data_IF_436946409711
#
_entry.id   IF_436946409711
#
_cell.length_a   1.000
_cell.length_b   1.000
_cell.length_c   1.000
_cell.angle_alpha   90.00
_cell.angle_beta   90.00
_cell.angle_gamma   90.00
#
_symmetry.space_group_name_H-M   'P 1'
#
loop_
_entity.id
_entity.type
_entity.pdbx_description
1 polymer ?
#
# COMPACT_ATOMS: atom_id res chain seq x y z
N UNK A 1 3.13 -12.77 -46.74
CA UNK A 1 2.56 -12.49 -45.12
C UNK A 1 3.37 -11.76 -43.74
N UNK A 2 3.36 -10.58 -43.78
CA UNK A 2 4.22 -9.83 -42.49
C UNK A 2 4.01 -10.77 -41.39
N UNK A 3 4.52 -11.05 -40.85
CA UNK A 3 4.61 -11.79 -38.96
C UNK A 3 4.48 -9.97 -38.25
N UNK A 4 3.57 -9.57 -38.30
CA UNK A 4 3.15 -8.34 -37.58
C UNK A 4 3.22 -8.43 -35.91
N UNK A 5 4.53 -8.83 -35.45
CA UNK A 5 5.04 -8.50 -34.09
C UNK A 5 3.91 -7.51 -33.38
N UNK A 6 3.41 -8.63 -32.02
CA UNK A 6 1.86 -7.48 -31.51
C UNK A 6 2.81 -6.06 -30.89
N UNK A 7 2.03 -5.03 -31.29
CA UNK A 7 2.35 -3.74 -31.03
C UNK A 7 2.79 -3.60 -29.01
N UNK A 8 4.27 -2.84 -29.34
CA UNK A 8 5.03 -3.41 -27.91
C UNK A 8 4.14 -2.33 -27.08
N UNK A 9 3.37 -2.97 -25.83
CA UNK A 9 2.97 -2.01 -24.62
C UNK A 9 3.72 -1.43 -24.13
N UNK A 10 2.79 -0.04 -23.73
CA UNK A 10 4.32 0.77 -23.15
C UNK A 10 4.89 0.28 -21.56
N UNK A 11 6.14 1.01 -21.09
CA UNK A 11 6.65 0.35 -20.46
C UNK A 11 6.36 1.42 -19.08
N UNK A 12 5.57 0.62 -17.85
CA UNK A 12 5.10 1.04 -16.47
C UNK A 12 6.76 0.55 -15.77
N UNK A 13 6.78 2.17 -15.18
CA UNK A 13 7.68 1.73 -13.68
C UNK A 13 7.10 2.84 -12.66
N UNK A 14 6.32 1.55 -11.92
CA UNK A 14 5.87 1.68 -10.32
C UNK A 14 6.68 2.22 -9.39
N UNK A 15 6.30 3.09 -8.85
CA UNK A 15 7.06 3.94 -7.68
C UNK A 15 5.95 3.85 -6.58
N UNK A 16 5.55 4.00 -5.07
CA UNK A 16 5.24 4.07 -4.20
C UNK A 16 4.20 2.99 -3.82
N UNK A 17 3.00 2.90 -3.38
CA UNK A 17 2.21 1.89 -2.57
C UNK A 17 1.47 0.96 -3.61
N UNK A 18 0.92 0.25 -2.72
CA UNK A 18 -0.29 -0.95 -3.41
C UNK A 18 -1.43 -0.26 -4.20
N UNK A 19 -1.39 0.57 -4.00
CA UNK A 19 -2.95 1.61 -5.12
C UNK A 19 -1.74 2.13 -6.08
N UNK A 20 -0.77 2.89 -5.87
CA UNK A 20 0.06 2.39 -7.54
C UNK A 20 0.41 1.52 -8.04
N UNK A 21 0.41 0.21 -7.81
CA UNK A 21 0.60 -0.76 -8.50
C UNK A 21 -1.07 -0.96 -8.87
N UNK A 22 -1.92 -1.39 -8.25
CA UNK A 22 -3.90 -0.99 -9.06
C UNK A 22 -3.53 0.17 -9.97
N UNK A 23 -3.21 1.16 -9.64
CA UNK A 23 -3.21 2.72 -10.61
C UNK A 23 -2.97 2.06 -11.69
N UNK A 24 -1.35 1.48 -11.30
CA UNK A 24 -0.51 0.80 -12.72
C UNK A 24 -1.35 0.26 -13.96
N UNK A 25 -1.84 -0.88 -13.27
CA UNK A 25 -2.63 -2.32 -14.44
C UNK A 25 -3.96 -1.26 -14.81
N UNK A 26 -4.31 -0.60 -13.95
CA UNK A 26 -5.21 0.37 -14.96
C UNK A 26 -4.89 0.88 -16.14
N UNK A 27 -3.86 1.87 -16.13
CA UNK A 27 -3.18 2.89 -16.80
C UNK A 27 -2.74 1.63 -17.93
N UNK A 28 -2.19 0.73 -17.34
CA UNK A 28 -1.78 -0.54 -18.55
C UNK A 28 -2.46 -0.97 -19.62
N UNK A 29 -4.07 -1.29 -19.11
CA UNK A 29 -4.86 -1.10 -19.94
C UNK A 29 -5.99 -0.08 -20.84
N UNK A 30 -5.60 1.09 -20.05
CA UNK A 30 -6.38 2.16 -20.93
C UNK A 30 -4.88 2.46 -22.08
N UNK A 31 -3.97 2.06 -21.62
CA UNK A 31 -2.98 2.71 -22.95
C UNK A 31 -3.00 2.03 -23.77
N UNK A 32 -3.01 0.68 -23.78
CA UNK A 32 -3.37 -0.40 -24.33
C UNK A 32 -4.24 -0.60 -25.46
N UNK A 33 -5.43 -0.04 -24.77
CA UNK A 33 -6.82 0.03 -25.90
C UNK A 33 -6.66 1.32 -26.91
N UNK A 34 -6.27 2.12 -26.07
CA UNK A 34 -5.75 3.11 -26.94
C UNK A 34 -4.43 3.26 -28.21
N UNK A 35 -4.14 2.05 -27.86
CA UNK A 35 -2.75 1.85 -28.62
C UNK A 35 -1.78 2.52 -28.92
N UNK A 36 -1.40 3.04 -27.71
CA UNK A 36 -0.03 3.98 -26.94
C UNK A 36 0.96 2.54 -27.03
N UNK A 37 1.90 2.47 -28.13
CA UNK A 37 3.21 2.00 -28.11
C UNK A 37 4.14 2.76 -27.60
N UNK A 38 5.53 1.97 -27.17
CA UNK A 38 7.03 2.85 -26.93
C UNK A 38 6.92 3.77 -26.53
N UNK A 39 5.43 4.17 -25.36
CA UNK A 39 6.31 5.33 -24.32
C UNK A 39 6.43 4.69 -22.83
N UNK A 40 6.85 5.31 -21.96
CA UNK A 40 7.49 4.94 -20.70
C UNK A 40 6.07 5.68 -19.37
N UNK A 41 5.51 5.08 -18.82
CA UNK A 41 4.76 5.56 -17.72
C UNK A 41 5.44 5.70 -16.41
N UNK A 42 5.87 6.50 -15.49
CA UNK A 42 5.99 6.40 -14.46
C UNK A 42 5.39 7.28 -13.33
N UNK A 43 4.55 5.93 -12.47
CA UNK A 43 4.02 6.36 -11.74
C UNK A 43 4.36 6.56 -10.36
N UNK A 44 4.95 7.93 -10.02
CA UNK A 44 5.06 8.45 -8.52
C UNK A 44 4.78 8.46 -7.18
N UNK A 45 5.42 8.76 -5.99
CA UNK A 45 5.54 8.19 -4.94
C UNK A 45 6.16 9.55 -4.41
N UNK A 46 5.06 10.09 -3.35
CA UNK A 46 5.26 11.36 -2.36
C UNK A 46 5.28 11.71 -1.36
N UNK A 47 5.21 10.17 -0.35
CA UNK A 47 5.34 10.29 1.36
C UNK A 47 6.42 11.09 1.61
N UNK A 48 7.48 10.41 0.80
CA UNK A 48 9.14 10.89 1.42
C UNK A 48 9.65 11.96 0.50
N UNK A 49 10.51 13.06 1.21
CA UNK A 49 11.53 13.28 -0.03
C UNK A 49 12.42 12.16 -0.81
N UNK A 50 12.91 10.62 -0.05
CA UNK A 50 13.84 10.16 -0.94
C UNK A 50 12.77 9.49 -2.01
N UNK A 51 11.41 9.29 -1.99
CA UNK A 51 10.59 9.08 -2.63
C UNK A 51 10.41 9.64 -4.18
N UNK A 52 10.44 10.87 -4.01
CA UNK A 52 10.84 12.08 -5.22
C UNK A 52 11.86 11.66 -5.55
N UNK A 53 12.94 11.64 -4.87
CA UNK A 53 14.43 11.80 -5.62
C UNK A 53 14.67 10.37 -6.87
N UNK A 54 13.61 8.83 -5.62
CA UNK A 54 13.83 7.93 -6.57
C UNK A 54 13.19 7.96 -7.96
N UNK A 55 11.96 8.66 -7.62
CA UNK A 55 11.24 9.13 -9.07
C UNK A 55 11.95 9.75 -10.28
N UNK A 56 12.68 10.36 -9.97
CA UNK A 56 13.48 11.64 -10.88
C UNK A 56 14.38 11.15 -11.30
N UNK A 57 15.07 10.23 -10.43
CA UNK A 57 16.43 9.04 -10.89
C UNK A 57 16.14 8.07 -11.96
N UNK A 58 14.86 7.36 -11.37
CA UNK A 58 14.15 7.06 -12.15
C UNK A 58 13.61 6.99 -13.95
N UNK A 59 13.45 8.18 -13.95
CA UNK A 59 12.84 9.15 -14.88
C UNK A 59 14.32 9.34 -16.07
N UNK A 60 15.28 9.82 -15.35
CA UNK A 60 16.75 9.50 -16.31
C UNK A 60 16.99 8.40 -16.60
N UNK A 61 16.64 7.44 -15.62
CA UNK A 61 17.19 6.07 -16.02
C UNK A 61 16.58 5.57 -17.66
N UNK A 62 14.88 5.47 -17.32
CA UNK A 62 14.16 5.57 -18.72
C UNK A 62 14.69 6.24 -19.65
N UNK A 63 14.91 7.24 -19.73
CA UNK A 63 14.98 8.22 -20.53
C UNK A 63 16.61 7.22 -21.49
N UNK A 64 17.59 7.08 -20.99
CA UNK A 64 18.49 6.37 -21.02
C UNK A 64 18.41 5.76 -21.81
N UNK A 65 17.44 4.48 -20.99
CA UNK A 65 17.10 3.26 -21.85
C UNK A 65 16.32 2.93 -22.83
N UNK A 66 15.69 4.25 -22.98
CA UNK A 66 14.92 3.95 -23.63
C UNK A 66 14.35 5.24 -24.74
N UNK A 67 15.88 5.62 -25.59
CA UNK A 67 15.99 6.47 -26.26
C UNK A 67 14.97 7.36 -27.55
N UNK A 68 14.56 8.44 -27.37
CA UNK A 68 13.48 8.67 -27.95
C UNK A 68 11.69 7.97 -27.82
N UNK A 69 11.93 7.18 -26.84
CA UNK A 69 10.39 6.99 -26.23
C UNK A 69 9.65 8.39 -25.57
N UNK A 70 8.59 8.57 -25.36
CA UNK A 70 7.82 9.68 -25.05
C UNK A 70 7.77 9.25 -23.28
N UNK A 71 8.29 10.07 -22.36
CA UNK A 71 8.25 10.03 -20.67
C UNK A 71 6.90 10.50 -20.50
N UNK A 72 5.91 9.61 -19.82
CA UNK A 72 4.94 10.06 -19.15
C UNK A 72 4.47 9.92 -17.56
N UNK A 73 4.52 11.16 -16.50
CA UNK A 73 5.17 11.44 -15.40
C UNK A 73 3.41 11.35 -14.88
N UNK A 74 3.30 10.58 -13.88
CA UNK A 74 2.10 10.77 -12.78
C UNK A 74 2.11 10.46 -11.56
N UNK A 75 1.15 10.20 -11.00
CA UNK A 75 1.30 9.81 -9.38
C UNK A 75 1.25 11.10 -8.03
N UNK A 76 1.06 10.98 -7.27
CA UNK A 76 1.07 11.80 -6.13
C UNK A 76 2.21 12.87 -6.34
N UNK A 77 3.74 12.56 -6.56
CA UNK A 77 4.60 13.71 -7.08
C UNK A 77 3.97 14.31 -7.45
N UNK A 78 3.87 14.11 -8.89
CA UNK A 78 3.34 14.37 -10.29
C UNK A 78 2.15 15.79 -9.78
N UNK A 79 1.27 14.99 -9.18
CA UNK A 79 0.14 16.10 -8.63
C UNK A 79 0.05 17.31 -7.65
N UNK A 80 1.42 16.86 -6.92
CA UNK A 80 1.92 17.64 -6.11
C UNK A 80 2.62 19.13 -6.49
N UNK A 81 3.49 18.27 -7.26
CA UNK A 81 4.60 18.90 -7.68
C UNK A 81 4.99 19.15 -9.05
N UNK A 82 3.91 19.53 -10.01
CA UNK A 82 3.77 19.19 -11.85
C UNK A 82 4.55 19.74 -12.26
N UNK A 83 5.27 21.21 -11.74
CA UNK A 83 6.33 22.12 -12.63
C UNK A 83 7.83 21.64 -12.35
N UNK A 84 7.91 20.90 -10.86
CA UNK A 84 9.08 19.89 -11.47
C UNK A 84 9.44 18.98 -11.88
N UNK A 85 8.20 18.43 -12.07
CA UNK A 85 9.03 17.34 -13.55
C UNK A 85 8.48 17.82 -14.98
N UNK A 86 7.99 18.73 -14.78
CA UNK A 86 7.54 19.81 -16.19
C UNK A 86 8.95 20.48 -16.68
N UNK A 87 9.97 20.31 -15.88
CA UNK A 87 11.11 21.35 -16.08
C UNK A 87 11.99 20.26 -16.09
N UNK A 88 11.79 18.99 -16.40
CA UNK A 88 12.71 17.79 -16.74
C UNK A 88 12.89 17.89 -18.19
N UNK A 89 13.86 17.74 -18.83
CA UNK A 89 14.47 17.61 -20.17
C UNK A 89 13.43 16.55 -20.72
N UNK A 90 13.58 15.35 -19.83
CA UNK A 90 13.21 14.25 -20.26
C UNK A 90 11.86 13.58 -20.47
N UNK A 91 10.97 14.61 -19.92
CA UNK A 91 9.65 14.55 -19.60
C UNK A 91 8.99 14.50 -20.77
N UNK A 92 8.22 14.10 -21.29
CA UNK A 92 6.99 14.64 -22.45
C UNK A 92 6.04 15.19 -21.98
N UNK A 93 5.42 14.61 -20.52
CA UNK A 93 3.64 15.14 -20.25
C UNK A 93 4.09 14.85 -18.48
N UNK A 94 3.65 15.21 -18.05
CA UNK A 94 3.20 15.31 -16.28
C UNK A 94 1.89 15.18 -16.23
N UNK A 95 0.99 14.05 -16.17
CA UNK A 95 -0.52 13.95 -15.60
C UNK A 95 -0.98 13.97 -13.90
N UNK A 96 -2.02 14.01 -14.13
CA UNK A 96 -2.76 14.24 -12.76
C UNK A 96 -3.30 13.31 -12.33
N UNK A 97 -2.98 12.76 -10.85
CA UNK A 97 -3.54 11.64 -10.10
C UNK A 97 -5.02 10.94 -10.35
N UNK A 98 -5.56 12.12 -10.78
CA UNK A 98 -7.00 11.33 -11.38
C UNK A 98 -7.27 11.31 -13.12
N UNK A 99 -6.83 12.12 -13.88
CA UNK A 99 -6.41 12.01 -15.23
C UNK A 99 -6.10 10.71 -15.54
N UNK A 100 -4.74 10.42 -14.71
CA UNK A 100 -4.47 9.04 -15.05
C UNK A 100 -5.41 7.38 -15.15
N UNK A 101 -6.38 8.17 -14.42
CA UNK A 101 -7.15 6.81 -14.37
C UNK A 101 -8.50 6.93 -15.53
N UNK A 102 -8.16 7.69 -16.64
CA UNK A 102 -9.43 7.70 -17.05
C UNK A 102 -8.73 7.18 -18.77
N UNK A 103 -9.83 6.43 -19.54
CA UNK A 103 -8.94 5.75 -20.51
C UNK A 103 -8.60 6.68 -21.88
N UNK A 104 -8.91 7.99 -21.79
CA UNK A 104 -9.33 9.14 -22.44
C UNK A 104 -8.21 10.32 -22.47
N UNK A 105 -7.34 10.19 -21.26
CA UNK A 105 -6.05 10.71 -21.12
C UNK A 105 -5.09 9.88 -21.80
N UNK A 106 -5.64 8.51 -22.32
CA UNK A 106 -4.28 7.47 -22.90
C UNK A 106 -4.31 7.93 -24.75
N UNK A 107 -5.12 8.68 -25.14
CA UNK A 107 -5.05 9.00 -26.69
C UNK A 107 -3.97 9.46 -27.32
N UNK A 108 -3.10 8.88 -28.33
CA UNK A 108 -2.00 9.27 -28.43
C UNK A 108 -1.67 10.07 -29.13
N UNK A 109 -2.92 10.77 -29.73
CA UNK A 109 -3.07 12.46 -30.96
C UNK A 109 -3.41 13.15 -29.60
N UNK A 110 -3.86 13.47 -28.79
CA UNK A 110 -3.80 14.49 -27.65
C UNK A 110 -2.50 14.01 -26.53
N UNK A 111 -2.13 12.69 -26.21
CA UNK A 111 -1.19 12.95 -24.55
C UNK A 111 0.46 12.79 -25.70
N UNK A 112 0.62 13.15 -27.29
CA UNK A 112 1.82 13.16 -27.65
C UNK A 112 1.99 13.96 -28.33
N UNK A 113 0.50 14.72 -28.82
CA UNK A 113 0.57 16.22 -29.41
C UNK A 113 0.24 17.33 -28.50
N UNK A 114 0.42 18.62 -29.17
CA UNK A 114 0.40 19.98 -28.49
C UNK A 114 2.10 20.27 -27.40
N UNK A 115 1.42 21.79 -27.36
CA UNK A 115 2.84 22.11 -26.47
C UNK A 115 2.38 22.13 -25.10
N UNK A 116 1.16 22.16 -24.03
CA UNK A 116 1.51 21.82 -22.71
C UNK A 116 2.03 20.81 -22.23
N UNK A 117 2.93 20.59 -21.84
CA UNK A 117 3.13 19.96 -20.98
C UNK A 117 2.76 19.10 -19.71
N UNK A 118 1.98 20.36 -18.87
CA UNK A 118 1.11 19.77 -17.67
C UNK A 118 -0.20 19.57 -17.79
N UNK A 119 -0.66 18.66 -17.27
CA UNK A 119 -2.21 18.09 -17.35
C UNK A 119 -2.51 17.63 -16.31
N UNK A 120 -2.63 18.33 -15.42
CA UNK A 120 -3.07 17.98 -13.76
C UNK A 120 -4.09 19.51 -13.36
N UNK A 121 -5.65 18.23 -12.56
CA UNK A 121 -6.22 19.27 -12.63
C UNK A 121 -6.23 19.40 -11.26
N UNK A 122 -7.48 20.21 -10.52
CA UNK A 122 -7.44 20.23 -9.05
C UNK A 122 -8.07 19.72 -8.60
N UNK A 123 -7.23 18.21 -7.74
CA UNK A 123 -7.56 17.11 -6.90
C UNK A 123 -8.62 17.44 -5.57
N UNK A 124 -8.78 18.46 -5.36
CA UNK A 124 -9.48 18.54 -4.52
C UNK A 124 -11.21 18.71 -4.85
N UNK A 125 -11.06 19.07 -6.14
CA UNK A 125 -12.21 19.38 -6.68
C UNK A 125 -12.94 17.92 -6.99
N UNK A 126 -12.40 16.52 -7.32
CA UNK A 126 -12.86 15.41 -7.38
C UNK A 126 -13.69 14.43 -6.38
N UNK A 127 -15.20 14.35 -6.26
CA UNK A 127 -16.12 13.78 -5.78
C UNK A 127 -16.39 12.18 -5.61
N UNK A 128 -15.55 11.84 -7.33
CA UNK A 128 -16.17 10.11 -6.94
C UNK A 128 -15.11 9.68 -7.19
N UNK A 129 -14.91 8.15 -7.40
CA UNK A 129 -14.18 7.16 -7.75
C UNK A 129 -14.46 5.98 -7.95
N UNK A 130 -13.79 5.75 -9.21
CA UNK A 130 -14.99 4.33 -10.02
C UNK A 130 -13.71 3.54 -9.82
N UNK A 131 -14.31 2.21 -9.68
CA UNK A 131 -14.03 0.69 -9.46
C UNK A 131 -13.49 0.53 -10.99
N UNK A 132 -12.10 0.09 -11.10
CA UNK A 132 -11.36 0.05 -12.66
C UNK A 132 -11.99 -1.60 -12.00
N UNK A 133 -12.17 -2.45 -13.51
CA UNK A 133 -12.17 -3.64 -13.73
C UNK A 133 -11.02 -3.91 -13.54
N UNK A 134 -10.40 -4.92 -13.43
CA UNK A 134 -8.64 -5.21 -13.60
C UNK A 134 -8.92 -6.97 -13.61
N UNK A 135 -8.74 -7.82 -14.94
CA UNK A 135 -8.71 -9.23 -14.82
C UNK A 135 -7.78 -9.97 -14.05
N UNK A 136 -6.53 -9.13 -13.67
CA UNK A 136 -5.24 -9.49 -12.97
C UNK A 136 -4.67 -8.52 -12.37
N UNK A 137 -3.34 -8.90 -12.13
CA UNK A 137 -1.90 -8.49 -11.62
C UNK A 137 -0.54 -9.50 -12.12
N UNK A 138 -0.28 -9.48 -13.53
CA UNK A 138 0.46 -9.97 -14.16
C UNK A 138 1.82 -10.42 -12.97
N UNK A 139 1.54 -11.80 -12.74
CA UNK A 139 2.78 -12.49 -12.00
C UNK A 139 3.10 -12.19 -10.44
N UNK A 140 1.67 -11.59 -9.89
CA UNK A 140 1.33 -11.61 -8.53
C UNK A 140 0.37 -12.55 -7.83
N UNK A 141 0.65 -13.47 -6.34
CA UNK A 141 0.16 -14.18 -6.40
C UNK A 141 -1.22 -13.69 -5.83
N UNK A 142 -1.16 -12.00 -5.50
CA UNK A 142 -2.68 -11.35 -5.05
C UNK A 142 -3.18 -10.89 -5.71
N UNK A 143 -4.30 -10.20 -5.57
CA UNK A 143 -4.90 -9.13 -6.35
C UNK A 143 -5.38 -8.05 -5.38
N UNK A 144 -4.95 -6.94 -5.84
CA UNK A 144 -5.42 -5.42 -5.45
C UNK A 144 -6.95 -5.33 -5.65
N UNK A 145 -7.43 -4.52 -4.39
CA UNK A 145 -8.81 -3.84 -5.16
C UNK A 145 -8.86 -2.81 -4.88
N UNK A 146 -8.93 -1.34 -4.60
CA UNK A 146 -8.88 -0.12 -4.33
C UNK A 146 -10.50 0.06 -4.07
N UNK A 147 -10.71 0.20 -2.57
CA UNK A 147 -11.97 0.30 -2.50
C UNK A 147 -11.88 2.09 -2.06
N UNK A 148 -11.33 2.78 -1.68
CA UNK A 148 -11.16 4.00 -0.72
C UNK A 148 -9.99 4.62 -1.69
N UNK A 149 -9.93 6.15 -1.82
CA UNK A 149 -9.19 6.58 -2.20
C UNK A 149 -9.03 8.69 -1.70
N UNK A 150 -7.92 8.89 -1.29
CA UNK A 150 -7.59 10.59 -0.96
C UNK A 150 -8.14 10.15 0.80
N UNK A 151 -7.98 11.45 1.67
CA UNK A 151 -7.70 11.39 2.83
C UNK A 151 -8.49 12.54 3.08
N UNK A 152 -9.39 12.59 4.14
CA UNK A 152 -9.97 13.76 4.70
C UNK A 152 -9.34 14.06 6.06
N UNK A 153 -8.61 13.59 6.72
CA UNK A 153 -7.42 13.57 7.62
C UNK A 153 -6.25 14.62 7.51
N UNK A 154 -6.24 15.66 8.20
CA UNK A 154 -5.21 16.03 8.25
C UNK A 154 -4.20 16.00 8.97
N UNK A 155 -3.44 14.86 9.38
CA UNK A 155 -2.27 14.65 9.92
C UNK A 155 -1.14 15.68 9.47
N UNK A 156 -0.27 16.60 10.67
CA UNK A 156 0.70 17.14 10.47
C UNK A 156 1.79 17.17 9.89
N UNK A 157 2.37 15.78 9.42
CA UNK A 157 3.35 15.23 8.36
C UNK A 157 2.88 14.71 7.15
N UNK A 158 1.25 14.84 7.04
CA UNK A 158 0.73 14.17 5.75
C UNK A 158 0.77 15.34 4.32
N UNK A 159 1.41 14.66 3.21
CA UNK A 159 1.16 15.23 2.31
C UNK A 159 0.18 14.97 1.48
N UNK A 160 -0.15 13.54 1.59
CA UNK A 160 -0.92 12.87 0.69
C UNK A 160 -2.17 13.27 0.69
N UNK A 161 -3.31 13.98 1.28
CA UNK A 161 -4.15 15.00 0.77
C UNK A 161 -4.18 16.12 -0.46
N UNK A 162 -2.97 16.38 -0.74
CA UNK A 162 -2.43 17.35 -1.92
C UNK A 162 -2.04 16.80 -2.94
N UNK A 163 -1.99 15.12 -3.21
CA UNK A 163 -1.73 14.39 -4.06
C UNK A 163 -2.81 13.51 -4.51
N UNK A 164 -4.01 13.26 -3.46
CA UNK A 164 -5.08 12.34 -3.51
C UNK A 164 -6.08 13.31 -3.85
N UNK A 165 -6.19 14.22 -2.74
CA UNK A 165 -7.65 15.26 -2.74
C UNK A 165 -8.24 14.22 -1.62
N UNK A 166 -9.57 14.43 -1.51
CA UNK A 166 -10.40 14.66 -0.20
C UNK A 166 -10.65 13.05 -0.15
N UNK A 167 -11.29 12.12 1.01
CA UNK A 167 -11.77 10.65 1.23
C UNK A 167 -12.85 10.73 -0.50
N UNK A 168 -12.59 9.59 -0.92
CA UNK A 168 -13.87 9.07 -1.50
C UNK A 168 -13.79 7.49 -1.85
N UNK A 169 -14.85 6.83 -1.47
CA UNK A 169 -15.44 5.37 -1.69
C UNK A 169 -15.75 4.88 -2.56
N UNK A 170 -15.40 3.77 -3.18
CA UNK A 170 -15.85 2.88 -4.25
C UNK A 170 -17.31 2.30 -3.52
N UNK A 171 -18.45 2.14 -4.37
CA UNK A 171 -19.38 2.15 -3.68
C UNK A 171 -19.65 0.68 -3.64
N UNK A 172 -20.19 -0.74 -2.47
CA UNK A 172 -19.85 -1.53 -1.84
C UNK A 172 -20.14 -2.93 -3.45
N UNK A 173 -21.36 -2.49 -3.76
CA UNK A 173 -21.74 -3.48 -4.85
C UNK A 173 -20.18 -3.80 -6.38
N UNK A 174 -20.14 -2.61 -6.70
CA UNK A 174 -18.99 -2.61 -7.62
C UNK A 174 -17.91 -3.15 -6.78
N UNK A 175 -17.74 -3.19 -5.39
CA UNK A 175 -16.70 -3.53 -4.92
C UNK A 175 -16.46 -5.47 -4.68
N UNK A 176 -17.61 -5.48 -4.46
CA UNK A 176 -18.05 -7.35 -4.34
C UNK A 176 -18.14 -7.75 -6.21
N UNK A 177 -18.49 -7.21 -6.88
CA UNK A 177 -18.83 -7.75 -8.09
C UNK A 177 -16.90 -7.90 -8.40
N UNK A 178 -16.07 -6.49 -8.25
CA UNK A 178 -14.46 -7.05 -8.81
C UNK A 178 -13.57 -8.12 -7.79
N UNK A 179 -14.41 -8.36 -6.48
CA UNK A 179 -13.92 -9.72 -5.91
C UNK A 179 -14.26 -10.93 -6.84
N UNK A 180 -15.75 -10.64 -7.32
CA UNK A 180 -16.22 -12.04 -7.77
C UNK A 180 -15.19 -12.12 -9.01
N UNK A 181 -15.26 -11.41 -10.17
CA UNK A 181 -14.24 -11.03 -11.28
C UNK A 181 -13.18 -11.97 -10.48
N UNK A 182 -12.29 -11.32 -9.71
CA UNK A 182 -11.13 -12.00 -9.01
C UNK A 182 -10.76 -13.22 -8.96
N UNK A 183 -11.91 -13.58 -8.45
CA UNK A 183 -12.10 -15.23 -7.77
C UNK A 183 -12.40 -15.83 -9.20
N UNK A 184 -12.78 -15.39 -9.75
CA UNK A 184 -13.61 -16.53 -11.67
C UNK A 184 -12.29 -16.22 -12.30
N UNK A 185 -11.57 -15.50 -12.02
CA UNK A 185 -10.09 -15.46 -12.82
C UNK A 185 -8.89 -16.44 -12.12
N UNK A 186 -9.42 -17.09 -10.94
CA UNK A 186 -8.36 -17.51 -10.29
C UNK A 186 -7.57 -17.42 -8.92
N UNK A 187 -7.73 -16.16 -8.72
CA UNK A 187 -7.54 -15.32 -7.85
C UNK A 187 -7.40 -16.56 -6.50
N UNK A 188 -6.15 -16.28 -5.11
CA UNK A 188 -6.69 -16.87 -4.92
C UNK A 188 -6.94 -16.23 -3.41
N UNK A 189 -5.92 -15.04 -3.50
CA UNK A 189 -6.67 -14.22 -2.49
C UNK A 189 -6.49 -12.76 -2.60
N UNK A 190 -7.68 -12.23 -2.11
CA UNK A 190 -7.91 -10.43 -2.55
C UNK A 190 -7.15 -9.40 -1.39
N UNK A 191 -7.51 -8.50 -1.64
CA UNK A 191 -6.37 -7.53 -0.56
C UNK A 191 -7.24 -5.58 -1.21
N UNK A 192 -8.27 -6.00 -0.20
CA UNK A 192 -8.73 -4.23 -0.09
C UNK A 192 -7.54 -3.00 0.20
N UNK A 193 -7.59 -2.42 -0.47
CA UNK A 193 -6.86 -1.06 -0.55
C UNK A 193 -7.03 0.28 -0.63
N UNK A 194 -6.84 0.70 0.40
CA UNK A 194 -7.21 2.50 -0.03
C UNK A 194 -5.99 3.50 1.07
N UNK A 195 -6.07 4.42 0.78
CA UNK A 195 -5.35 5.80 1.45
C UNK A 195 -5.40 5.35 3.01
N UNK A 196 -6.92 5.40 3.47
CA UNK A 196 -7.24 5.60 4.61
C UNK A 196 -8.84 4.82 4.59
N UNK A 197 -8.07 3.35 4.87
CA UNK A 197 -9.38 2.50 4.40
C UNK A 197 -10.66 2.69 5.43
N UNK A 198 -10.42 2.91 6.85
CA UNK A 198 -11.44 2.99 7.66
C UNK A 198 -12.26 3.92 7.40
N UNK A 199 -11.48 5.14 6.31
CA UNK A 199 -12.91 6.15 5.82
C UNK A 199 -13.72 5.88 4.91
N UNK A 200 -13.89 4.49 4.29
CA UNK A 200 -14.55 3.88 3.75
C UNK A 200 -16.03 4.34 4.02
N UNK A 201 -16.62 4.58 2.94
CA UNK A 201 -18.50 4.55 3.04
C UNK A 201 -19.01 5.94 3.48
N UNK A 202 -17.75 7.07 4.20
CA UNK A 202 -18.56 7.80 4.73
C UNK A 202 -19.24 9.00 4.02
N UNK A 203 -18.62 9.21 2.61
CA UNK A 203 -19.29 9.67 1.33
C UNK A 203 -20.41 9.10 0.62
N UNK A 204 -21.04 8.33 1.06
CA UNK A 204 -21.42 7.05 1.12
C UNK A 204 -23.13 7.07 1.48
N UNK A 205 -23.97 6.78 0.96
CA UNK A 205 -25.67 6.87 1.02
C UNK A 205 -26.32 6.10 2.50
N UNK A 206 -26.30 6.51 3.76
CA UNK A 206 -26.23 6.07 4.62
C UNK A 206 -24.86 5.70 6.21
N UNK A 207 -24.15 6.20 4.96
CA UNK A 207 -22.94 6.38 5.82
C UNK A 207 -22.43 4.67 6.54
N UNK A 208 -22.26 3.77 5.95
CA UNK A 208 -22.11 2.58 6.18
C UNK A 208 -20.08 2.40 6.45
N UNK A 209 -20.21 1.96 7.56
CA UNK A 209 -18.55 1.31 7.67
C UNK A 209 -17.95 0.48 7.36
N UNK A 210 -16.60 0.62 7.49
CA UNK A 210 -15.60 -0.51 6.42
C UNK A 210 -15.65 -2.10 6.96
N UNK A 211 -16.30 -2.46 8.16
CA UNK A 211 -16.68 -3.51 8.76
C UNK A 211 -18.02 -4.16 7.69
N UNK A 212 -19.02 -3.24 7.42
CA UNK A 212 -20.03 -3.67 6.40
C UNK A 212 -19.75 -3.89 5.19
N UNK A 213 -19.02 -3.57 4.68
CA UNK A 213 -18.34 -3.86 3.12
C UNK A 213 -17.94 -4.92 3.30
N UNK A 214 -16.63 -5.47 4.55
CA UNK A 214 -16.49 -6.64 4.72
C UNK A 214 -16.69 -8.37 4.83
N UNK A 215 -18.01 -8.03 5.56
CA UNK A 215 -18.95 -8.62 6.04
C UNK A 215 -19.77 -8.67 4.60
N UNK A 216 -20.01 -7.42 4.01
CA UNK A 216 -21.00 -7.87 2.52
C UNK A 216 -20.17 -8.81 1.32
N UNK A 217 -18.53 -8.57 1.48
CA UNK A 217 -17.82 -9.48 0.76
C UNK A 217 -18.03 -11.28 1.13
N UNK A 218 -17.78 -10.84 2.25
CA UNK A 218 -17.69 -12.58 3.06
C UNK A 218 -18.89 -13.23 2.44
N UNK A 219 -19.79 -12.66 2.77
CA UNK A 219 -21.02 -12.94 2.75
C UNK A 219 -21.47 -13.63 0.92
N UNK A 220 -21.53 -12.35 0.18
CA UNK A 220 -21.98 -12.53 -1.29
C UNK A 220 -21.09 -13.34 -2.17
N UNK A 221 -19.50 -13.50 -2.04
CA UNK A 221 -18.79 -14.10 -2.23
C UNK A 221 -18.02 -15.43 -1.75
N UNK A 222 -19.26 -16.31 -1.58
CA UNK A 222 -18.62 -17.12 -0.51
C UNK A 222 -17.37 -17.95 -0.93
N UNK A 223 -17.20 -18.14 -2.56
CA UNK A 223 -15.64 -18.92 -3.48
C UNK A 223 -15.21 -18.29 -3.12
N UNK A 224 -14.60 -17.29 -2.34
CA UNK A 224 -13.64 -16.30 -2.22
C UNK A 224 -12.94 -17.13 -0.54
N UNK A 225 -11.64 -17.31 -1.18
CA UNK A 225 -10.75 -18.05 0.04
C UNK A 225 -9.93 -17.51 0.85
N UNK A 226 -9.63 -15.96 0.63
CA UNK A 226 -8.90 -15.37 1.50
C UNK A 226 -9.28 -13.57 1.05
N UNK A 227 -9.68 -12.90 2.14
CA UNK A 227 -9.42 -11.35 1.89
C UNK A 227 -8.69 -11.11 2.62
N UNK A 228 -7.35 -10.15 2.61
CA UNK A 228 -6.70 -9.12 3.53
C UNK A 228 -7.52 -7.67 3.46
N UNK A 229 -7.31 -7.10 4.45
CA UNK A 229 -7.05 -5.29 4.36
C UNK A 229 -6.10 -5.31 4.65
N UNK A 230 -5.51 -4.07 3.51
CA UNK A 230 -4.47 -3.15 3.95
C UNK A 230 -4.40 -2.62 5.54
N UNK A 231 -3.52 -1.42 5.66
CA UNK A 231 -3.19 -0.69 6.25
C UNK A 231 -4.00 0.11 6.84
N UNK A 232 -4.80 0.34 8.33
CA UNK A 232 -6.20 0.72 8.65
C UNK A 232 -5.51 1.45 9.92
N UNK A 233 -6.44 3.05 10.03
CA UNK A 233 -6.37 3.33 11.96
C UNK A 233 -7.68 2.50 13.33
N UNK A 234 -6.05 2.68 13.98
CA UNK A 234 -6.33 1.85 14.90
C UNK A 234 -7.89 1.97 15.75
N UNK A 235 -7.85 3.37 15.45
CA UNK A 235 -9.07 3.90 16.23
C UNK A 235 -10.96 3.63 15.75
N UNK A 236 -10.50 3.27 14.39
CA UNK A 236 -11.90 3.22 13.27
C UNK A 236 -12.06 1.90 13.04
N UNK A 237 -11.00 0.64 13.82
CA UNK A 237 -12.08 -0.55 14.10
C UNK A 237 -13.76 -0.17 14.48
N UNK A 238 -14.30 -0.66 13.75
CA UNK A 238 -16.00 -0.75 14.12
C UNK A 238 -16.23 -2.27 14.38
N UNK A 239 -17.40 -2.06 15.26
CA UNK A 239 -17.54 -3.28 15.37
C UNK A 239 -17.68 -4.70 14.52
N UNK A 240 -18.57 -4.54 13.67
CA UNK A 240 -18.64 -5.04 12.61
C UNK A 240 -17.22 -5.61 11.93
N UNK A 241 -15.94 -4.13 11.66
CA UNK A 241 -14.98 -4.79 11.46
C UNK A 241 -14.19 -6.29 12.47
N UNK A 242 -14.38 -5.64 13.68
CA UNK A 242 -13.96 -6.43 14.70
C UNK A 242 -14.49 -7.94 14.54
N UNK A 243 -15.60 -7.70 14.57
CA UNK A 243 -16.50 -9.53 14.73
C UNK A 243 -16.01 -9.99 13.08
N UNK A 244 -16.01 -9.38 11.95
CA UNK A 244 -15.45 -10.39 11.02
C UNK A 244 -14.05 -10.50 10.94
N UNK A 245 -13.44 -10.05 12.49
CA UNK A 245 -11.79 -10.86 12.73
C UNK A 245 -11.81 -12.26 13.31
N UNK A 246 -13.05 -12.49 13.19
CA UNK A 246 -13.62 -13.72 13.32
C UNK A 246 -13.40 -14.74 12.61
N UNK A 247 -13.50 -14.36 11.20
CA UNK A 247 -14.21 -15.17 10.19
C UNK A 247 -12.97 -15.65 9.63
N UNK A 248 -12.78 -17.11 9.17
CA UNK A 248 -11.56 -17.85 8.60
C UNK A 248 -10.74 -17.38 7.71
N UNK A 249 -11.77 -16.58 6.27
CA UNK A 249 -10.91 -15.94 5.28
C UNK A 249 -11.32 -14.90 5.59
N UNK A 250 -11.00 -13.87 6.41
CA UNK A 250 -10.58 -12.76 6.59
C UNK A 250 -8.83 -13.22 6.83
N UNK A 251 -7.79 -12.84 6.11
CA UNK A 251 -6.63 -13.38 7.10
C UNK A 251 -6.00 -12.38 8.54
N UNK A 252 -5.40 -13.61 9.31
CA UNK A 252 -5.08 -13.53 10.76
C UNK A 252 -3.78 -12.34 10.56
N UNK A 253 -3.67 -10.90 10.00
CA UNK A 253 -3.10 -10.02 9.92
C UNK A 253 -3.12 -8.53 10.20
N UNK A 254 -3.26 -7.61 11.16
CA UNK A 254 -3.88 -6.06 10.96
C UNK A 254 -2.76 -5.28 10.92
N UNK A 255 -2.41 -4.21 9.93
CA UNK A 255 -1.71 -3.49 9.33
C UNK A 255 -2.10 -1.57 10.69
N UNK A 256 -1.26 -1.36 11.32
CA UNK A 256 -1.84 -0.47 11.80
C UNK A 256 -0.98 1.07 12.06
N UNK A 257 -1.93 1.46 11.40
CA UNK A 257 -1.03 2.97 11.10
C UNK A 257 -1.26 3.97 12.74
N UNK A 258 -0.06 3.26 13.58
CA UNK A 258 0.08 3.31 15.03
C UNK A 258 1.10 5.08 14.61
N UNK A 259 2.02 5.14 14.16
CA UNK A 259 3.15 6.84 14.17
C UNK A 259 3.85 6.72 15.06
N UNK A 260 3.55 6.64 16.15
CA UNK A 260 4.38 6.75 17.80
C UNK A 260 3.48 5.91 18.68
N UNK A 261 4.19 6.23 19.45
CA UNK A 261 4.17 5.51 21.31
C UNK A 261 3.66 6.36 22.51
N UNK A 262 3.96 7.48 21.80
CA UNK A 262 3.73 8.74 23.00
C UNK A 262 2.28 9.45 22.82
N UNK A 263 2.22 9.91 23.46
CA UNK A 263 0.57 10.36 23.44
C UNK A 263 0.75 12.51 23.35
N UNK A 264 1.94 12.69 23.31
CA UNK A 264 2.15 13.74 22.82
C UNK A 264 2.71 14.22 22.16
N UNK A 265 3.25 13.40 21.15
CA UNK A 265 3.73 13.30 20.02
C UNK A 265 2.84 12.79 19.09
N UNK A 266 1.61 11.89 19.42
CA UNK A 266 0.46 11.36 18.35
C UNK A 266 -0.39 12.44 18.51
N UNK A 267 -0.73 13.72 19.62
CA UNK A 267 -1.21 14.93 19.52
C UNK A 267 -1.06 15.81 18.68
N UNK A 268 0.39 15.93 18.47
CA UNK A 268 1.20 16.71 17.80
C UNK A 268 1.31 16.38 15.98
N UNK A 269 1.29 15.08 15.93
CA UNK A 269 0.95 14.65 14.65
C UNK A 269 -0.12 14.78 13.62
N UNK A 270 -1.79 14.92 14.98
CA UNK A 270 -3.14 14.78 14.84
C UNK A 270 -3.77 13.81 14.77
N UNK A 271 -2.93 12.21 15.30
CA UNK A 271 -3.28 11.22 15.63
C UNK A 271 -4.86 11.31 16.21
N UNK A 272 -5.70 10.11 16.25
CA UNK A 272 -7.13 10.23 16.85
C UNK A 272 -7.08 9.05 18.43
N UNK A 273 -6.13 8.49 18.28
CA UNK A 273 -5.63 7.35 19.45
C UNK A 273 -4.22 7.96 20.41
N UNK A 274 -4.94 7.04 21.35
CA UNK A 274 -3.33 7.36 22.49
C UNK A 274 -3.08 5.90 22.49
N UNK A 275 -1.60 6.11 23.23
CA UNK A 275 -0.87 4.40 23.45
C UNK A 275 -2.01 3.39 23.84
N UNK A 276 -2.46 3.96 24.73
CA UNK A 276 -3.27 3.38 25.92
C UNK A 276 -4.39 2.48 24.75
N UNK A 277 -5.32 3.03 23.80
CA UNK A 277 -5.92 2.37 23.02
C UNK A 277 -5.21 1.65 21.71
N UNK A 278 -4.40 1.68 21.64
CA UNK A 278 -3.07 0.89 20.79
C UNK A 278 -3.08 -0.60 21.79
N UNK A 279 -2.82 -0.61 22.93
CA UNK A 279 -2.61 -1.45 23.27
C UNK A 279 -3.64 -2.49 23.74
N UNK A 280 -4.88 -1.56 24.03
CA UNK A 280 -6.41 -2.30 24.70
C UNK A 280 -6.42 -2.89 23.41
N UNK A 281 -6.83 -1.92 22.12
CA UNK A 281 -6.87 -2.99 20.69
C UNK A 281 -5.85 -4.20 20.53
N UNK A 282 -4.90 -4.24 20.88
CA UNK A 282 -3.69 -5.31 20.21
C UNK A 282 -4.66 -6.78 21.07
N UNK A 283 -4.75 -6.29 22.06
CA UNK A 283 -5.12 -7.17 23.36
C UNK A 283 -6.55 -8.13 22.82
N UNK A 284 -7.76 -6.81 22.63
CA UNK A 284 -8.55 -7.28 22.24
C UNK A 284 -8.80 -8.28 20.99
N UNK A 285 -7.73 -7.48 19.78
CA UNK A 285 -7.46 -8.69 18.45
C UNK A 285 -7.35 -9.86 19.01
N UNK A 286 -5.95 -10.07 19.64
CA UNK A 286 -5.47 -11.35 19.80
C UNK A 286 -6.28 -12.49 21.17
N UNK A 287 -7.11 -11.83 21.78
CA UNK A 287 -8.13 -12.41 22.59
C UNK A 287 -9.57 -13.02 21.27
N UNK A 288 -9.83 -12.36 20.25
CA UNK A 288 -10.84 -13.02 19.21
C UNK A 288 -9.91 -14.12 18.68
N UNK A 289 -9.06 -13.76 18.03
CA UNK A 289 -7.69 -14.44 17.18
C UNK A 289 -6.28 -14.16 17.28
N UNK A 290 -6.27 -16.09 18.29
CA UNK A 290 -4.80 -16.13 18.70
C UNK A 290 -3.88 -16.08 18.32
N UNK A 291 -3.88 -16.50 16.51
CA UNK A 291 -3.42 -16.49 15.52
C UNK A 291 -2.81 -14.97 14.65
N UNK A 292 -3.29 -14.36 15.13
CA UNK A 292 -3.26 -12.75 14.55
C UNK A 292 -1.61 -12.01 14.57
N UNK A 293 -1.00 -11.75 13.67
CA UNK A 293 -0.09 -10.94 13.75
C UNK A 293 -0.54 -9.46 13.41
N UNK A 294 0.38 -8.80 14.08
CA UNK A 294 0.30 -7.02 13.97
C UNK A 294 1.14 -7.09 13.64
N UNK A 295 1.01 -5.65 12.56
CA UNK A 295 2.13 -5.30 11.97
C UNK A 295 2.00 -3.26 12.37
N UNK A 296 2.65 -2.24 12.61
CA UNK A 296 2.84 -1.29 12.39
C UNK A 296 3.70 -0.05 11.71
N UNK A 297 3.38 1.09 11.46
CA UNK A 297 3.80 2.14 10.92
C UNK A 297 4.48 2.79 12.27
N UNK A 298 5.34 3.15 12.33
CA UNK A 298 6.22 4.08 13.34
C UNK A 298 6.99 5.11 12.62
N UNK A 299 6.65 6.39 12.97
CA UNK A 299 7.74 7.30 12.40
C UNK A 299 8.99 7.61 13.83
N UNK A 300 9.65 7.91 13.56
CA UNK A 300 11.07 7.65 13.77
C UNK A 300 11.40 9.23 13.67
N UNK A 301 11.85 10.25 14.86
CA UNK A 301 12.23 11.39 14.66
C UNK A 301 11.55 12.65 13.96
N UNK A 302 10.14 12.82 14.87
CA UNK A 302 8.81 13.21 14.48
C UNK A 302 9.37 14.97 14.98
N UNK A 303 9.00 16.24 14.65
CA UNK A 303 9.66 17.42 15.21
C UNK A 303 8.74 17.73 16.60
N UNK A 304 10.21 18.03 17.47
CA UNK A 304 9.96 17.77 19.00
C UNK A 304 10.08 16.75 19.49
N UNK A 305 10.55 15.36 19.21
CA UNK A 305 10.65 14.29 20.23
C UNK A 305 11.90 14.33 20.89
N UNK A 306 11.53 14.01 22.46
CA UNK A 306 12.68 13.75 23.05
C UNK A 306 13.07 12.81 23.52
N UNK A 307 13.93 12.14 24.05
CA UNK A 307 14.45 10.55 24.36
C UNK A 307 13.07 9.79 24.95
N UNK A 308 12.76 10.63 25.98
CA UNK A 308 11.47 9.73 27.14
C UNK A 308 9.97 9.57 26.19
N UNK A 309 10.18 10.54 24.69
CA UNK A 309 9.40 9.76 23.91
C UNK A 309 9.66 9.12 22.81
N UNK A 310 10.58 8.69 22.33
CA UNK A 310 11.30 8.03 21.56
C UNK A 310 11.16 6.49 22.68
N UNK A 311 11.70 6.17 23.08
CA UNK A 311 11.72 5.23 24.13
C UNK A 311 9.82 4.80 23.96
N UNK A 312 9.14 5.62 24.57
CA UNK A 312 7.68 4.99 24.43
C UNK A 312 7.33 4.53 23.28
N UNK A 313 7.86 4.91 21.50
CA UNK A 313 7.73 4.50 20.58
C UNK A 313 8.76 3.17 20.39
N UNK A 314 9.53 2.52 21.53
CA UNK A 314 10.48 1.29 21.30
C UNK A 314 9.82 0.48 22.39
N UNK A 315 8.84 0.89 23.30
CA UNK A 315 8.35 -0.13 24.08
C UNK A 315 6.86 -0.41 23.64
N UNK A 316 6.21 0.32 23.27
CA UNK A 316 5.12 0.00 22.37
C UNK A 316 5.35 -1.04 21.62
N UNK A 317 6.33 -1.35 21.06
CA UNK A 317 6.46 -2.45 20.32
C UNK A 317 6.07 -3.73 20.80
N UNK A 318 6.49 -4.21 22.01
CA UNK A 318 6.01 -4.90 23.02
C UNK A 318 5.15 -5.41 24.14
N UNK A 319 4.40 -4.07 24.05
CA UNK A 319 3.02 -3.62 24.99
C UNK A 319 2.63 -4.04 23.63
N UNK A 320 2.28 -3.99 22.60
CA UNK A 320 1.27 -4.10 21.33
C UNK A 320 1.54 -5.59 20.71
N UNK A 321 2.81 -6.15 21.30
CA UNK A 321 2.91 -7.55 20.74
C UNK A 321 3.02 -7.59 18.77
N UNK A 322 3.95 -6.24 18.47
CA UNK A 322 4.24 -5.79 17.36
C UNK A 322 5.18 -7.25 16.56
N UNK A 323 4.62 -7.96 15.25
CA UNK A 323 5.61 -8.57 14.69
C UNK A 323 5.82 -8.11 13.51
N UNK A 324 5.50 -7.42 13.12
CA UNK A 324 6.13 -6.33 12.07
C UNK A 324 6.29 -5.13 12.13
N UNK A 325 7.37 -4.24 12.01
CA UNK A 325 7.42 -2.86 12.04
C UNK A 325 8.18 -2.16 10.51
N UNK A 326 7.66 -1.52 10.02
CA UNK A 326 7.81 -0.35 9.44
C UNK A 326 7.96 1.24 10.02
N UNK A 327 9.48 1.06 9.65
CA UNK A 327 10.27 2.16 10.59
C UNK A 327 9.90 3.75 9.31
N UNK A 328 9.58 4.62 9.14
CA UNK A 328 10.00 5.63 8.07
C UNK A 328 10.46 6.97 9.39
N UNK A 329 12.14 7.14 8.66
CA UNK A 329 12.55 8.32 9.32
C UNK A 329 11.68 9.67 9.19
N UNK A 330 11.23 10.48 9.82
CA UNK A 330 10.62 11.54 9.82
C UNK A 330 11.07 12.51 8.49
N UNK A 331 10.41 12.79 7.78
CA UNK A 331 10.69 13.80 6.08
C UNK A 331 9.88 14.69 6.36
N UNK A 332 10.56 15.72 6.49
CA UNK A 332 9.84 17.29 6.47
C UNK A 332 9.25 17.61 4.75
N UNK A 333 7.65 17.98 4.51
CA UNK A 333 7.28 17.76 3.35
C UNK A 333 7.01 19.52 3.36
N UNK A 334 7.42 20.10 2.19
CA UNK A 334 6.75 21.52 1.93
C UNK A 334 5.09 21.42 2.19
N UNK A 335 4.92 22.51 2.86
CA UNK A 335 3.41 22.67 2.85
C UNK A 335 2.57 21.88 3.73
N UNK A 336 3.39 21.23 4.98
CA UNK A 336 3.01 20.71 5.88
C UNK A 336 2.97 21.42 6.84
N UNK A 337 2.09 21.37 7.96
CA UNK A 337 2.23 21.88 9.53
C UNK A 337 3.43 21.15 9.87
N UNK A 338 3.94 19.72 10.04
CA UNK A 338 4.94 19.65 11.26
C UNK A 338 6.54 20.02 10.16
N UNK A 339 5.91 20.42 8.73
CA UNK A 339 7.82 20.65 8.20
C UNK A 339 7.76 22.51 8.45
N UNK A 340 6.66 22.72 9.31
CA UNK A 340 7.31 24.58 9.98
C UNK A 340 7.49 24.41 12.15
N UNK A 341 7.52 22.96 12.15
CA UNK A 341 7.81 22.58 13.51
C UNK A 341 9.64 22.80 14.05
N UNK A 342 10.08 22.99 15.57
CA UNK A 342 11.38 22.98 15.34
C UNK A 342 11.62 21.44 15.26
N UNK A 343 12.86 21.38 14.22
CA UNK A 343 13.50 19.65 13.20
C UNK A 343 14.42 19.41 14.52
N UNK A 344 14.66 18.29 14.61
CA UNK A 344 15.33 17.39 15.09
C UNK A 344 16.51 17.31 14.20
N UNK A 345 17.97 17.28 14.37
CA UNK A 345 18.97 16.89 13.79
C UNK A 345 18.91 15.54 13.03
N UNK A 346 19.06 15.78 11.79
CA UNK A 346 19.17 14.56 10.90
C UNK A 346 19.78 13.01 11.54
N UNK A 347 21.21 13.62 12.47
CA UNK A 347 21.66 12.21 12.98
C UNK A 347 20.84 11.58 13.88
N UNK A 348 20.15 12.30 14.39
CA UNK A 348 18.95 11.88 15.71
C UNK A 348 18.15 10.59 15.02
N UNK A 349 17.44 11.91 14.21
CA UNK A 349 16.27 11.12 13.39
C UNK A 349 17.02 9.68 12.37
N UNK A 350 17.76 10.04 12.51
CA UNK A 350 18.37 8.47 11.56
C UNK A 350 18.94 7.33 12.76
N UNK A 351 19.59 7.85 13.72
CA UNK A 351 20.08 6.64 14.37
C UNK A 351 18.71 6.23 15.44
N UNK A 352 17.84 6.91 15.98
CA UNK A 352 16.07 6.34 16.54
C UNK A 352 15.04 5.58 15.73
N UNK A 353 15.65 5.93 13.67
CA UNK A 353 15.23 4.92 13.06
C UNK A 353 16.07 4.07 12.71
N UNK A 354 17.13 3.82 13.09
CA UNK A 354 17.94 2.54 13.28
C UNK A 354 17.99 1.81 14.51
N UNK A 355 17.53 2.05 15.63
CA UNK A 355 16.96 1.33 16.82
C UNK A 355 15.99 1.21 16.89
N UNK A 356 14.73 1.51 16.32
CA UNK A 356 13.49 1.10 16.15
C UNK A 356 13.46 0.08 15.12
N UNK A 357 14.28 0.26 14.20
CA UNK A 357 14.61 -1.05 13.21
C UNK A 357 15.46 -2.32 13.77
N UNK A 358 15.97 -2.29 14.59
CA UNK A 358 16.66 -3.37 15.35
C UNK A 358 15.87 -3.80 16.35
N UNK A 359 14.92 -3.02 17.20
CA UNK A 359 13.44 -3.45 18.27
C UNK A 359 12.56 -4.19 17.13
N UNK A 360 12.33 -4.02 15.84
CA UNK A 360 11.52 -4.52 14.88
C UNK A 360 11.81 -5.97 14.33
N UNK A 361 13.20 -5.99 14.20
CA UNK A 361 13.65 -7.08 13.72
C UNK A 361 13.91 -8.14 14.58
N UNK A 362 13.95 -8.18 16.24
CA UNK A 362 14.29 -8.31 16.96
C UNK A 362 12.60 -9.01 17.43
N UNK A 363 11.75 -8.32 17.48
CA UNK A 363 10.30 -8.69 17.45
C UNK A 363 9.61 -9.24 16.50
N UNK A 364 10.49 -9.40 15.33
CA UNK A 364 10.44 -10.25 13.95
C UNK A 364 10.56 -12.24 14.32
N UNK A 365 12.35 -11.69 14.38
CA UNK A 365 12.31 -13.28 15.14
C UNK A 365 11.88 -13.64 16.12
N UNK A 366 11.60 -13.22 17.43
CA UNK A 366 10.22 -13.82 18.28
C UNK A 366 9.14 -14.14 17.51
N UNK A 367 8.59 -13.59 16.65
CA UNK A 367 7.26 -14.08 15.40
C UNK A 367 7.86 -15.40 15.26
N UNK A 368 9.00 -15.21 13.97
CA UNK A 368 9.16 -16.82 13.48
C UNK A 368 9.43 -17.86 14.45
N UNK A 369 9.76 -17.84 15.41
CA UNK A 369 10.24 -18.76 15.91
C UNK A 369 8.82 -19.35 16.60
N UNK A 370 8.02 -18.66 16.63
CA UNK A 370 6.54 -19.40 17.10
C UNK A 370 5.86 -20.66 16.14
N UNK A 371 6.64 -20.48 14.96
CA UNK A 371 6.41 -21.11 13.85
C UNK A 371 6.82 -22.37 13.72
N UNK A 372 8.10 -22.54 14.44
CA UNK A 372 8.73 -23.73 14.01
C UNK A 372 8.30 -24.98 14.58
N UNK A 373 8.32 -25.79 13.77
CA UNK A 373 7.81 -27.49 14.01
C UNK A 373 5.87 -26.94 13.69
N UNK A 374 5.70 -26.23 13.31
CA UNK A 374 4.48 -26.50 12.57
C UNK A 374 4.30 -26.76 11.19
N UNK A 375 2.95 -27.35 10.24
CA UNK A 375 2.86 -27.58 9.14
C UNK A 375 1.47 -27.13 8.52
N UNK A 376 1.42 -25.98 7.91
CA UNK A 376 0.78 -24.58 7.38
C UNK A 376 0.54 -24.88 6.04
N UNK A 377 -0.64 -24.25 5.35
CA UNK A 377 -0.48 -23.66 4.18
C UNK A 377 0.09 -22.53 4.12
N UNK A 378 0.86 -22.38 2.91
CA UNK A 378 1.57 -21.16 2.54
C UNK A 378 1.53 -20.34 1.16
N UNK A 379 0.94 -19.07 0.77
CA UNK A 379 0.40 -18.90 -0.55
C UNK A 379 1.97 -18.36 -1.29
N UNK A 380 2.15 -19.50 -2.30
CA UNK A 380 3.64 -19.17 -3.21
C UNK A 380 3.03 -17.72 -3.94
N UNK A 381 4.10 -16.83 -3.71
CA UNK A 381 3.98 -15.65 -4.45
C UNK A 381 4.83 -15.43 -5.63
N UNK A 382 5.89 -16.11 -5.16
CA UNK A 382 7.04 -16.16 -6.93
C UNK A 382 7.91 -17.19 -6.58
N UNK A 383 8.78 -18.48 -7.54
CA UNK A 383 9.61 -19.07 -7.27
C UNK A 383 9.78 -20.03 -6.04
N UNK A 384 10.36 -20.34 -5.34
CA UNK A 384 10.63 -20.47 -3.91
C UNK A 384 9.88 -19.85 -2.84
N UNK A 385 9.64 -18.21 -2.52
CA UNK A 385 9.12 -17.81 -2.12
C UNK A 385 7.38 -17.25 -1.47
N UNK A 386 7.51 -17.80 -0.66
CA UNK A 386 5.61 -17.91 -0.43
C UNK A 386 5.44 -16.96 0.85
N UNK A 387 4.14 -16.54 1.83
CA UNK A 387 3.96 -16.15 2.83
C UNK A 387 2.71 -17.29 3.88
N UNK A 388 2.90 -17.45 5.16
CA UNK A 388 1.60 -17.57 5.59
C UNK A 388 0.38 -16.73 5.77
N UNK A 389 -0.61 -16.93 5.88
CA UNK A 389 -1.91 -15.90 6.23
C UNK A 389 -1.70 -14.72 7.08
N UNK A 390 -0.80 -14.66 7.38
CA UNK A 390 -0.69 -13.82 8.93
C UNK A 390 0.85 -12.67 8.13
N UNK A 391 0.97 -13.19 7.20
CA UNK A 391 1.40 -12.29 6.24
C UNK A 391 3.72 -12.46 5.87
N UNK A 392 3.58 -13.52 7.26
CA UNK A 392 4.75 -14.34 7.71
C UNK A 392 5.68 -14.26 6.44
N UNK A 393 6.77 -13.87 5.85
CA UNK A 393 7.66 -14.56 4.51
C UNK A 393 8.38 -15.73 4.86
N UNK A 394 8.06 -17.13 4.01
CA UNK A 394 8.44 -17.91 3.70
C UNK A 394 9.74 -18.80 2.95
N UNK A 395 10.28 -19.02 3.07
CA UNK A 395 11.52 -19.84 1.49
C UNK A 395 11.12 -21.19 1.44
N UNK A 396 10.42 -21.94 0.40
CA UNK A 396 10.35 -23.42 0.35
C UNK A 396 11.66 -23.72 0.15
N UNK A 397 11.73 -24.98 0.57
CA UNK A 397 13.09 -25.89 0.07
C UNK A 397 13.13 -25.90 -1.41
N UNK A 398 11.97 -25.81 -2.16
CA UNK A 398 12.38 -25.89 -3.99
C UNK A 398 11.23 -24.68 -4.38
N UNK A 399 10.89 -24.82 -5.63
CA UNK A 399 10.10 -23.83 -6.29
C UNK A 399 8.61 -25.11 -6.80
N UNK A 400 7.73 -24.88 -6.51
CA UNK A 400 6.44 -25.55 -6.29
C UNK A 400 5.75 -25.37 -7.74
N UNK A 401 6.01 -24.97 -8.89
CA UNK A 401 5.84 -24.65 -10.28
C UNK A 401 4.77 -23.94 -9.96
N UNK A 402 3.83 -23.57 -9.34
CA UNK A 402 2.71 -22.70 -9.41
C UNK A 402 2.45 -21.71 -8.53
N UNK A 403 2.81 -20.63 -8.70
CA UNK A 403 2.63 -19.12 -7.77
C UNK A 403 1.03 -18.86 -7.63
N UNK A 404 0.29 -18.09 -7.33
CA UNK A 404 -0.72 -17.51 -6.68
C UNK A 404 -1.64 -19.07 -5.79
N UNK A 405 -1.02 -20.11 -5.32
CA UNK A 405 -1.95 -21.66 -4.97
C UNK A 405 -0.97 -21.58 -3.33
N UNK A 406 -2.06 -21.69 -2.27
CA UNK A 406 -1.12 -22.35 -0.80
C UNK A 406 -0.78 -23.85 -1.65
N UNK A 407 0.54 -24.10 -0.94
CA UNK A 407 0.82 -25.74 -0.71
C UNK A 407 1.68 -25.80 0.42
N UNK A 408 0.88 -26.99 0.85
CA UNK A 408 1.33 -26.93 2.75
C UNK A 408 2.92 -27.33 2.85
N UNK A 409 3.86 -26.55 3.83
CA UNK A 409 5.19 -26.69 3.80
C UNK A 409 4.90 -27.28 5.88
N UNK A 410 6.28 -28.02 6.00
CA UNK A 410 6.58 -27.74 7.41
C UNK A 410 7.79 -27.09 7.72
N UNK A 411 7.61 -26.18 8.37
CA UNK A 411 8.24 -25.13 8.95
C UNK A 411 9.58 -25.35 9.62
N UNK A 412 11.18 -25.59 9.25
CA UNK A 412 11.57 -26.24 10.09
C UNK A 412 12.95 -25.00 10.52
N UNK A 413 12.90 -23.90 10.60
CA UNK A 413 13.51 -22.75 11.14
C UNK A 413 13.20 -21.35 10.29
N UNK A 414 14.03 -20.67 10.36
CA UNK A 414 14.39 -19.55 9.95
C UNK A 414 15.81 -18.50 9.64
N UNK A 415 16.06 -17.63 8.60
CA UNK A 415 17.23 -17.23 8.65
C UNK A 415 17.25 -15.93 9.25
N UNK A 416 16.11 -15.17 9.69
CA UNK A 416 16.21 -13.99 10.62
C UNK A 416 15.78 -12.98 9.59
N UNK A 417 15.13 -13.15 8.42
CA UNK A 417 14.17 -12.66 7.49
C UNK A 417 13.00 -13.63 6.99
N UNK A 418 13.27 -14.77 6.78
CA UNK A 418 12.41 -15.54 6.61
C UNK A 418 12.02 -17.00 7.28
N UNK A 419 10.65 -17.51 7.19
CA UNK A 419 10.84 -18.78 7.57
C UNK A 419 11.27 -19.47 6.62
N UNK A 420 11.85 -20.85 7.14
CA UNK A 420 12.38 -22.31 6.07
C UNK A 420 11.05 -22.96 5.94
N UNK A 421 10.56 -23.47 5.19
CA UNK A 421 9.40 -24.62 4.91
C UNK A 421 10.31 -25.38 3.99
N UNK A 422 9.93 -26.64 4.46
CA UNK A 422 9.89 -27.85 3.55
C UNK A 422 8.37 -28.41 2.71
N UNK A 423 8.85 -28.64 1.69
CA UNK A 423 7.73 -29.09 0.75
C UNK A 423 8.10 -30.38 0.43
N UNK A 424 6.38 -31.23 0.89
CA UNK A 424 6.97 -32.82 0.38
C UNK A 424 7.10 -33.13 -1.09
N UNK A 425 7.82 -34.25 -1.75
CA UNK A 425 8.21 -34.72 -3.29
C UNK A 425 6.85 -34.17 -4.37
#
# INVERSE_FOLDING_TARGET
MTDQKPPSSPTLITLGCRLNSYESEVMRGHAADAGLSDAVIVNTCAVTGEAVRSARQAIRRAAKEHPGAPILVTGCAAQIDPDMFAKMPEVTRVIGNHEKMKAETWQPADLLGGHEKVRVNDIMSVKETAAHLIDGMDGRARAYVQVQNGCDHRCTFCIIPYGRGNSRSVPAGEVVDQVRRLVETGHYEVVLTGVDLTSWGADLPGTPQLGNLVQRILKLVPELKQLRISSIDAIEIDDALFEAMGEPRLAPFMHLSLQHGDNLILKRMKRRHAREDAIALAEKLRALRPDIALGADIIAGFPTETEAHFENSVSLVEDCGLAFLHVFPYSPRPGTPAARMPQLDKAIIKERAARLRETGENALKTHFSRHIGETCDVLVERGSSARLPDFTPVKLSRDPGHAGRPVRAHITGHDGRQLIGEIDA
#
